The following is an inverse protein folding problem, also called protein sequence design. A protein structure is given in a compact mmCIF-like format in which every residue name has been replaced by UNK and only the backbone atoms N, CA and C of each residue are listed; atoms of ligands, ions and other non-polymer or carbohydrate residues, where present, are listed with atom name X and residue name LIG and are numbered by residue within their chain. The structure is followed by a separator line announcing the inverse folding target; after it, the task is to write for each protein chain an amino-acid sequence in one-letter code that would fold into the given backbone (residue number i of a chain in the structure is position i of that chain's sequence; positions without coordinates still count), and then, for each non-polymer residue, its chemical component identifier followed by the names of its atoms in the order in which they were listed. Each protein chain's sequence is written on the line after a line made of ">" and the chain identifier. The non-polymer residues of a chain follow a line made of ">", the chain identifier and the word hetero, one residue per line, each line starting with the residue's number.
data_IF_041352987780
#
_entry.id   IF_041352987780
#
_cell.length_a   1.000
_cell.length_b   1.000
_cell.length_c   1.000
_cell.angle_alpha   90.00
_cell.angle_beta   90.00
_cell.angle_gamma   90.00
#
_symmetry.space_group_name_H-M   'P 1'
#
loop_
_entity.id
_entity.type
_entity.pdbx_description
1 polymer ?
#
# COMPACT_ATOMS: atom_id res chain seq x y z
N UNK A 1 -3.40 22.86 -8.75
CA UNK A 1 -4.13 21.84 -8.71
C UNK A 1 -4.05 20.89 -10.29
N UNK A 2 -3.25 20.60 -10.38
CA UNK A 2 -3.21 19.76 -12.04
C UNK A 2 -5.09 19.31 -12.45
N UNK A 3 -5.65 19.79 -13.44
CA UNK A 3 -7.00 19.47 -13.63
C UNK A 3 -6.46 17.74 -14.52
N UNK A 4 -5.65 17.28 -14.84
CA UNK A 4 -5.57 16.18 -15.55
C UNK A 4 -5.86 14.95 -14.43
N UNK A 5 -5.47 15.34 -13.63
CA UNK A 5 -5.32 14.07 -12.64
C UNK A 5 -7.03 14.23 -12.02
N UNK A 6 -7.58 14.64 -12.02
CA UNK A 6 -9.17 14.75 -11.85
C UNK A 6 -9.66 14.14 -13.04
N UNK A 7 -9.64 14.63 -14.45
CA UNK A 7 -9.78 13.80 -15.40
C UNK A 7 -9.74 12.61 -15.67
N UNK A 8 -8.58 12.16 -15.31
CA UNK A 8 -8.14 10.85 -15.35
C UNK A 8 -8.92 9.77 -14.45
N UNK A 9 -9.27 10.80 -13.26
CA UNK A 9 -9.96 9.91 -12.21
C UNK A 9 -11.62 9.66 -12.52
N UNK A 10 -12.00 10.85 -13.23
CA UNK A 10 -13.58 10.81 -13.46
C UNK A 10 -13.89 9.74 -14.58
N UNK A 11 -12.87 9.66 -15.66
CA UNK A 11 -13.16 8.65 -16.94
C UNK A 11 -12.68 7.38 -16.45
N UNK A 12 -11.91 7.16 -15.04
CA UNK A 12 -11.56 5.82 -14.67
C UNK A 12 -12.74 5.02 -13.86
N UNK A 13 -13.11 5.86 -13.31
CA UNK A 13 -15.08 5.78 -12.34
C UNK A 13 -15.82 5.38 -13.43
N UNK A 14 -16.05 6.49 -14.58
CA UNK A 14 -17.06 6.17 -15.49
C UNK A 14 -16.77 4.79 -16.34
N UNK A 15 -15.45 3.94 -16.77
CA UNK A 15 -14.93 3.10 -17.17
C UNK A 15 -15.51 1.76 -16.32
N UNK A 16 -15.18 2.15 -15.18
CA UNK A 16 -15.63 0.96 -14.02
C UNK A 16 -16.94 0.54 -13.98
N UNK A 17 -17.81 1.61 -13.72
CA UNK A 17 -19.26 1.31 -13.81
C UNK A 17 -20.18 1.06 -15.21
N UNK A 18 -19.19 1.15 -16.05
CA UNK A 18 -19.42 0.44 -17.42
C UNK A 18 -19.05 -0.69 -17.38
N UNK A 19 -17.91 -1.07 -16.84
CA UNK A 19 -17.99 -2.41 -16.72
C UNK A 19 -18.47 -3.14 -15.71
N UNK A 20 -18.63 -2.73 -14.97
CA UNK A 20 -19.85 -3.46 -13.77
C UNK A 20 -21.13 -3.60 -14.67
N UNK A 21 -21.44 -2.99 -15.19
CA UNK A 21 -22.85 -3.03 -15.80
C UNK A 21 -22.71 -3.81 -17.19
N UNK A 22 -21.45 -3.90 -17.88
CA UNK A 22 -21.40 -5.04 -18.43
C UNK A 22 -20.76 -6.59 -18.34
N UNK A 23 -20.32 -6.52 -16.91
CA UNK A 23 -20.23 -7.72 -16.41
C UNK A 23 -21.69 -7.97 -15.91
N UNK A 24 -22.30 -7.59 -15.69
CA UNK A 24 -24.26 -7.92 -15.24
C UNK A 24 -24.83 -8.43 -16.46
N UNK A 25 -24.37 -8.01 -17.94
CA UNK A 25 -25.27 -7.92 -18.72
C UNK A 25 -24.69 -9.16 -19.95
N UNK A 26 -23.31 -8.89 -20.21
CA UNK A 26 -22.92 -9.58 -21.58
C UNK A 26 -21.56 -10.48 -21.17
N UNK A 27 -21.46 -10.73 -19.72
CA UNK A 27 -20.50 -11.54 -19.54
C UNK A 27 -20.67 -12.88 -18.69
N UNK A 28 -20.95 -14.13 -19.02
CA UNK A 28 -20.69 -15.35 -18.49
C UNK A 28 -20.17 -15.26 -17.07
N UNK A 29 -20.27 -15.78 -15.96
CA UNK A 29 -19.57 -16.02 -14.73
C UNK A 29 -18.68 -16.48 -14.85
N UNK A 30 -18.42 -17.50 -15.74
CA UNK A 30 -17.20 -17.91 -16.12
C UNK A 30 -16.14 -16.81 -16.72
N UNK A 31 -16.57 -16.25 -18.02
CA UNK A 31 -15.49 -15.18 -18.53
C UNK A 31 -15.82 -14.23 -17.26
N UNK A 32 -16.47 -13.94 -16.46
CA UNK A 32 -15.51 -12.47 -15.40
C UNK A 32 -14.97 -13.24 -14.66
N UNK A 33 -14.90 -14.66 -14.37
CA UNK A 33 -13.79 -14.99 -13.19
C UNK A 33 -13.18 -15.68 -14.25
N UNK A 34 -12.72 -16.22 -15.51
CA UNK A 34 -11.41 -16.24 -16.42
C UNK A 34 -10.68 -14.75 -16.57
N UNK A 35 -11.40 -13.71 -16.81
CA UNK A 35 -10.89 -12.29 -16.69
C UNK A 35 -10.61 -12.08 -15.60
N UNK A 36 -10.83 -11.85 -14.59
CA UNK A 36 -10.81 -11.81 -12.81
C UNK A 36 -9.36 -13.08 -12.49
N UNK A 37 -9.12 -14.14 -13.31
CA UNK A 37 -8.08 -14.80 -13.02
C UNK A 37 -7.08 -14.38 -14.10
N UNK A 38 -6.62 -12.85 -13.66
CA UNK A 38 -5.49 -12.43 -13.90
C UNK A 38 -4.41 -13.52 -13.61
N UNK A 39 -3.90 -14.31 -15.03
CA UNK A 39 -2.95 -15.20 -15.00
C UNK A 39 -1.48 -14.24 -14.53
N UNK A 40 -1.06 -14.86 -12.97
CA UNK A 40 -0.04 -14.26 -12.62
C UNK A 40 1.25 -14.35 -13.44
N UNK A 41 1.15 -14.80 -14.48
CA UNK A 41 2.19 -15.37 -15.80
C UNK A 41 2.27 -13.67 -16.90
N UNK A 42 1.03 -13.34 -16.89
CA UNK A 42 0.70 -11.81 -17.52
C UNK A 42 0.94 -10.49 -16.36
N UNK A 43 0.70 -10.89 -15.26
CA UNK A 43 0.97 -9.96 -14.59
C UNK A 43 2.60 -9.75 -14.30
N UNK A 44 2.99 -10.81 -13.77
CA UNK A 44 5.04 -10.84 -14.20
C UNK A 44 5.38 -10.61 -15.06
N UNK A 45 4.58 -10.74 -16.12
CA UNK A 45 5.54 -10.07 -17.56
C UNK A 45 5.25 -8.32 -17.53
N UNK A 46 4.34 -7.85 -16.91
CA UNK A 46 3.71 -6.55 -16.87
C UNK A 46 5.20 -5.73 -16.72
N UNK A 47 5.67 -4.29 -17.35
CA UNK A 47 6.93 -4.00 -17.13
C UNK A 47 6.44 -2.67 -15.27
N UNK A 48 5.62 -2.92 -14.77
CA UNK A 48 4.64 -2.53 -13.85
C UNK A 48 5.06 -3.08 -12.74
N UNK A 49 4.78 -4.38 -12.99
CA UNK A 49 4.39 -5.81 -12.04
C UNK A 49 4.94 -5.33 -10.20
N UNK A 50 6.41 -5.05 -10.54
CA UNK A 50 7.70 -4.89 -9.43
C UNK A 50 7.21 -3.66 -9.04
N UNK A 51 7.00 -2.76 -9.47
CA UNK A 51 6.30 -1.41 -8.46
C UNK A 51 5.67 -1.51 -8.08
N UNK A 52 4.23 -2.01 -8.32
CA UNK A 52 2.83 -2.60 -7.62
C UNK A 52 3.09 -3.57 -6.28
N UNK A 53 4.24 -4.55 -6.96
CA UNK A 53 4.19 -5.50 -5.76
C UNK A 53 5.33 -4.93 -4.94
N UNK A 54 6.45 -3.72 -5.14
CA UNK A 54 6.77 -3.00 -4.06
C UNK A 54 6.31 -2.41 -3.45
N UNK A 55 5.59 -1.49 -4.12
CA UNK A 55 4.37 -0.26 -3.54
C UNK A 55 3.61 -1.25 -2.40
N UNK A 56 2.63 -2.36 -2.30
CA UNK A 56 1.97 -2.92 -1.88
C UNK A 56 2.29 -3.35 -0.46
N UNK A 57 3.96 -4.46 -1.00
CA UNK A 57 4.78 -4.55 0.14
C UNK A 57 5.12 -3.47 1.03
N UNK A 58 5.32 -2.20 0.35
CA UNK A 58 5.37 -0.98 1.84
C UNK A 58 4.57 -0.88 2.04
N UNK A 59 3.46 -0.96 1.58
CA UNK A 59 2.20 -0.14 2.08
C UNK A 59 1.56 -1.01 3.50
N UNK A 60 1.54 -2.56 3.16
CA UNK A 60 1.85 -3.38 4.37
C UNK A 60 2.84 -3.50 5.30
N UNK A 61 3.43 -2.95 4.98
CA UNK A 61 4.90 -2.96 6.38
C UNK A 61 4.91 -1.58 6.59
N UNK A 62 4.41 -0.26 6.26
CA UNK A 62 3.64 0.49 7.10
C UNK A 62 2.56 0.84 7.76
N UNK A 63 1.84 0.39 7.59
CA UNK A 63 0.60 -0.29 8.25
C UNK A 63 0.71 -0.98 9.14
N UNK A 64 1.41 -2.01 9.17
CA UNK A 64 2.30 -2.86 10.54
C UNK A 64 3.09 -1.84 11.00
N UNK A 65 4.00 -1.09 11.20
CA UNK A 65 4.56 -0.25 11.71
C UNK A 65 3.37 0.86 12.81
N UNK A 66 2.44 1.67 11.86
CA UNK A 66 1.44 2.50 12.74
C UNK A 66 1.21 1.73 13.45
N UNK A 67 0.03 0.70 13.11
CA UNK A 67 -0.23 -0.38 14.68
C UNK A 67 0.55 -0.63 15.47
N UNK A 68 1.47 -1.40 15.01
CA UNK A 68 2.91 -1.11 16.42
C UNK A 68 3.06 -0.14 17.08
N UNK A 69 2.94 1.05 16.43
CA UNK A 69 3.35 2.39 17.26
C UNK A 69 1.98 2.90 18.25
N UNK A 70 1.07 2.75 17.35
CA UNK A 70 -0.56 2.78 18.24
C UNK A 70 -0.25 1.90 19.58
N UNK A 71 -0.27 0.21 19.25
CA UNK A 71 -0.41 -0.37 20.35
C UNK A 71 0.61 0.09 21.63
N UNK A 72 1.73 0.28 21.19
CA UNK A 72 2.44 0.36 22.19
C UNK A 72 3.13 1.37 23.11
N UNK A 73 2.48 2.60 22.09
CA UNK A 73 2.74 4.26 22.63
C UNK A 73 1.74 5.14 22.28
N UNK A 74 0.82 4.32 21.48
CA UNK A 74 -0.72 5.57 21.13
C UNK A 74 -0.52 6.51 20.57
N UNK A 75 -0.99 7.69 20.85
CA UNK A 75 -0.68 8.66 19.61
C UNK A 75 0.73 9.23 19.64
N UNK A 76 1.87 9.28 21.07
CA UNK A 76 2.84 9.62 20.86
C UNK A 76 3.84 8.94 19.80
N UNK A 77 3.59 7.40 19.68
CA UNK A 77 4.33 6.70 18.51
C UNK A 77 3.55 6.92 17.08
N UNK A 78 2.56 7.29 17.06
CA UNK A 78 1.80 7.93 15.96
C UNK A 78 2.77 9.35 15.13
N UNK A 79 2.81 10.03 16.04
CA UNK A 79 4.12 11.02 15.62
C UNK A 79 5.23 10.76 14.78
N UNK A 80 5.41 9.39 14.94
CA UNK A 80 6.60 9.26 14.14
C UNK A 80 6.57 8.92 12.60
N UNK A 81 4.82 8.54 12.48
CA UNK A 81 4.56 8.01 10.90
C UNK A 81 5.02 9.08 9.58
N UNK A 82 5.00 10.32 9.90
CA UNK A 82 5.42 11.62 8.97
C UNK A 82 6.88 11.42 8.57
N UNK A 83 7.57 10.93 9.69
CA UNK A 83 8.97 10.79 9.22
C UNK A 83 9.12 9.05 8.67
N UNK A 84 8.42 8.00 9.54
CA UNK A 84 8.91 6.57 8.52
C UNK A 84 8.22 6.74 7.53
N UNK A 85 7.17 7.39 7.26
CA UNK A 85 6.58 7.06 5.52
C UNK A 85 7.70 7.77 5.00
N UNK A 86 8.27 8.23 4.71
CA UNK A 86 9.08 8.79 4.07
C UNK A 86 10.45 8.02 3.57
N UNK A 87 10.79 7.28 4.04
CA UNK A 87 11.56 5.95 4.06
C UNK A 87 10.77 4.94 3.18
N UNK A 88 11.91 4.98 2.05
CA UNK A 88 11.30 4.12 0.85
C UNK A 88 11.72 2.62 0.72
N UNK A 89 13.29 2.49 1.22
CA UNK A 89 13.53 1.29 1.64
C UNK A 89 12.91 0.35 2.62
N UNK A 90 12.48 -0.78 1.88
CA UNK A 90 11.59 -1.95 2.64
C UNK A 90 12.64 -2.70 3.76
N UNK A 91 14.18 -3.13 3.45
CA UNK A 91 14.80 -3.67 4.90
C UNK A 91 14.59 -2.33 5.86
N UNK A 92 14.99 -1.17 5.63
CA UNK A 92 15.07 0.00 6.35
C UNK A 92 13.56 -0.24 7.70
N UNK A 93 12.58 -0.06 6.61
CA UNK A 93 11.07 -0.41 7.69
C UNK A 93 11.35 -1.81 8.53
N UNK A 94 11.27 -2.57 7.69
CA UNK A 94 11.71 -4.14 8.46
C UNK A 94 12.78 -3.91 10.09
N UNK A 95 13.93 -3.02 9.99
CA UNK A 95 14.70 -2.92 10.82
C UNK A 95 14.04 -2.23 11.79
N UNK A 96 13.75 -1.24 11.36
CA UNK A 96 12.97 0.07 12.42
C UNK A 96 11.83 -0.76 13.32
N UNK A 97 10.52 -1.57 12.12
CA UNK A 97 9.91 -2.18 13.08
C UNK A 97 10.16 -3.45 14.33
N UNK A 98 11.64 -3.94 13.93
CA UNK A 98 12.01 -4.84 15.00
C UNK A 98 12.57 -3.89 15.79
N UNK A 99 13.12 -3.16 15.99
CA UNK A 99 13.49 -1.91 17.26
C UNK A 99 12.31 -1.67 17.73
N UNK A 100 11.31 -0.98 16.80
CA UNK A 100 9.99 -0.49 17.79
C UNK A 100 9.65 -2.11 18.49
N UNK A 101 9.67 -3.20 18.09
CA UNK A 101 8.64 -4.18 19.19
C UNK A 101 9.42 -4.62 20.17
N UNK A 102 11.17 -4.01 19.98
CA UNK A 102 12.00 -4.09 21.43
C UNK A 102 12.23 -2.94 22.37
N UNK A 103 11.54 -1.86 21.83
CA UNK A 103 12.23 -0.67 22.65
C UNK A 103 11.31 -0.59 23.56
N UNK A 104 10.83 -0.04 24.98
CA UNK A 104 9.93 0.52 25.79
C UNK A 104 9.54 2.06 25.82
N UNK A 105 10.15 2.79 25.23
CA UNK A 105 9.98 4.41 25.08
C UNK A 105 9.50 4.79 23.31
N UNK A 106 9.13 5.55 23.43
CA UNK A 106 8.84 6.60 22.40
C UNK A 106 10.57 7.23 22.03
N UNK A 107 10.90 7.04 23.28
CA UNK A 107 12.50 8.01 23.25
C UNK A 107 13.38 7.25 22.36
N UNK A 108 13.21 6.20 22.78
CA UNK A 108 14.59 4.97 21.70
C UNK A 108 13.83 5.09 20.17
N UNK A 109 12.17 4.62 20.22
CA UNK A 109 12.15 5.09 18.60
C UNK A 109 12.81 5.69 18.22
N UNK A 110 12.62 6.96 18.47
CA UNK A 110 13.20 8.82 18.07
C UNK A 110 14.49 8.43 17.79
N UNK A 111 15.39 8.04 18.88
CA UNK A 111 16.97 8.05 18.20
C UNK A 111 17.40 7.22 17.71
N UNK A 112 16.43 5.68 17.16
CA UNK A 112 16.74 4.93 16.12
C UNK A 112 16.63 5.57 14.92
N UNK A 113 15.50 6.66 14.65
CA UNK A 113 15.15 7.29 13.79
C UNK A 113 16.26 8.69 13.08
N UNK A 114 17.37 8.68 14.13
CA UNK A 114 18.30 10.07 13.80
C UNK A 114 19.10 9.82 13.71
N UNK A 115 19.35 8.30 13.75
CA UNK A 115 20.72 7.73 13.58
C UNK A 115 20.66 7.05 11.69
#
# INVERSE_FOLDING_TARGET
>A
MNYLLLQADEQLNQIEKVLAFFATFVLDSALVQQIMRWDMTVLRSSPWYEEIFQSGQREDRLSSIELTLEVKFGDEGLNLMPKISQISDIEELKTIQRSILSSETVEEVKRILEN
#
